data_IF_415045167515
#
_entry.id   IF_415045167515
#
_cell.length_a   1.000
_cell.length_b   1.000
_cell.length_c   1.000
_cell.angle_alpha   90.00
_cell.angle_beta   90.00
_cell.angle_gamma   90.00
#
_symmetry.space_group_name_H-M   'P 1'
#
loop_
_entity.id
_entity.type
_entity.pdbx_description
1 polymer ?
#
# COMPACT_ATOMS: atom_id res chain seq x y z
N UNK A 1 7.69 16.93 0.20
CA UNK A 1 7.98 16.07 0.68
C UNK A 1 9.19 15.81 1.30
N UNK A 2 9.54 14.82 2.38
CA UNK A 2 11.10 14.98 3.13
C UNK A 2 12.01 14.02 2.68
N UNK A 3 11.09 13.01 1.99
CA UNK A 3 11.89 12.00 1.14
C UNK A 3 11.64 11.91 -0.42
N UNK A 4 13.13 11.12 -1.24
CA UNK A 4 13.17 11.07 -2.04
C UNK A 4 12.20 9.53 -2.76
N UNK A 5 11.08 10.16 -3.28
CA UNK A 5 10.26 9.16 -4.57
C UNK A 5 10.62 8.43 -5.67
N UNK A 6 11.23 7.67 -5.55
CA UNK A 6 11.69 7.07 -7.30
C UNK A 6 10.23 7.46 -8.10
N UNK A 7 10.40 7.95 -9.25
CA UNK A 7 9.67 8.28 -10.33
C UNK A 7 9.91 7.38 -11.83
N UNK A 8 9.46 7.43 -12.82
CA UNK A 8 9.71 6.88 -14.22
C UNK A 8 9.06 5.35 -14.20
N UNK A 9 9.41 4.75 -15.06
CA UNK A 9 8.26 3.57 -15.31
C UNK A 9 8.88 2.68 -15.73
N UNK A 10 8.52 1.24 -15.18
CA UNK A 10 8.62 0.09 -15.32
C UNK A 10 7.39 -0.82 -16.55
N UNK A 11 7.50 -2.13 -16.36
CA UNK A 11 6.18 -3.15 -17.09
C UNK A 11 5.03 -3.11 -16.09
N UNK A 12 5.74 -2.73 -14.77
CA UNK A 12 4.15 -3.22 -14.02
C UNK A 12 3.39 -1.61 -13.36
N UNK A 13 4.26 -0.54 -13.66
CA UNK A 13 3.94 0.99 -12.73
C UNK A 13 4.83 2.12 -13.55
N UNK A 14 4.03 2.86 -13.70
CA UNK A 14 4.69 4.64 -13.84
C UNK A 14 3.85 5.45 -12.85
N UNK A 15 5.02 6.31 -12.14
CA UNK A 15 5.22 6.99 -11.73
C UNK A 15 5.59 8.52 -11.83
N UNK A 16 4.56 9.31 -11.77
CA UNK A 16 4.57 10.53 -12.25
C UNK A 16 4.65 12.00 -10.86
N UNK A 17 5.04 13.15 -11.08
CA UNK A 17 4.27 13.86 -10.15
C UNK A 17 3.86 14.97 -10.72
N UNK A 18 2.70 15.57 -10.40
CA UNK A 18 1.11 16.54 -10.52
C UNK A 18 1.22 16.95 -9.62
N UNK A 19 0.90 18.40 -9.69
CA UNK A 19 -0.47 19.30 -8.58
C UNK A 19 0.02 18.95 -7.22
N UNK A 20 1.49 18.80 -7.10
CA UNK A 20 1.37 18.78 -5.51
C UNK A 20 1.67 17.01 -5.30
N UNK A 21 1.08 15.62 -6.15
CA UNK A 21 0.80 14.71 -6.11
C UNK A 21 1.70 13.39 -6.59
N UNK A 22 2.06 12.33 -6.01
CA UNK A 22 2.68 11.39 -6.76
C UNK A 22 1.37 10.82 -7.40
N UNK A 23 1.58 10.63 -9.00
CA UNK A 23 0.33 9.44 -9.56
C UNK A 23 0.97 8.29 -9.50
N UNK A 24 0.67 7.72 -9.64
CA UNK A 24 0.85 6.03 -9.57
C UNK A 24 -0.20 5.29 -10.57
N UNK A 25 0.53 5.07 -11.90
CA UNK A 25 -0.65 4.20 -12.90
C UNK A 25 -0.19 2.74 -12.69
N UNK A 26 -0.95 1.86 -12.22
CA UNK A 26 -1.26 0.09 -12.54
C UNK A 26 -1.24 -0.12 -13.96
N UNK A 27 -0.34 -0.60 -14.57
CA UNK A 27 -0.63 -0.99 -16.18
C UNK A 27 -1.12 -2.42 -16.48
N UNK A 28 -0.93 -3.35 -15.00
CA UNK A 28 -1.50 -5.00 -15.09
C UNK A 28 -1.95 -4.95 -14.03
N UNK A 29 -2.78 -6.54 -13.87
CA UNK A 29 -2.79 -7.33 -12.65
C UNK A 29 -1.69 -7.62 -11.49
N UNK A 30 -1.09 -6.98 -11.78
CA UNK A 30 0.22 -7.13 -10.94
C UNK A 30 0.12 -5.90 -10.10
N UNK A 31 1.07 -6.27 -8.69
CA UNK A 31 0.64 -4.99 -7.93
C UNK A 31 1.87 -3.99 -7.99
N UNK A 32 2.33 -2.47 -8.33
CA UNK A 32 3.39 -2.52 -8.63
C UNK A 32 3.56 -1.21 -7.08
N UNK A 33 5.07 -1.00 -6.85
CA UNK A 33 4.98 -0.37 -5.55
C UNK A 33 6.18 0.46 -5.43
N UNK A 34 6.25 1.66 -5.03
CA UNK A 34 7.18 2.75 -5.05
C UNK A 34 7.67 2.55 -3.17
N UNK A 35 8.81 2.47 -2.93
CA UNK A 35 9.85 3.05 -1.57
C UNK A 35 10.56 3.91 -1.67
N UNK A 36 10.20 4.65 -0.92
CA UNK A 36 11.07 5.87 -0.95
C UNK A 36 12.46 5.73 0.04
N UNK A 37 13.15 6.80 -0.06
CA UNK A 37 14.75 6.85 0.46
C UNK A 37 14.10 7.03 1.74
N UNK A 38 13.87 6.40 2.81
CA UNK A 38 14.21 6.23 3.90
C UNK A 38 14.71 5.32 4.64
N UNK A 39 15.29 5.51 6.82
CA UNK A 39 15.48 4.53 7.50
C UNK A 39 14.58 3.77 7.12
N UNK A 40 15.09 2.35 7.89
CA UNK A 40 14.37 1.38 8.44
C UNK A 40 13.66 1.32 9.73
N UNK A 41 11.79 1.32 9.57
CA UNK A 41 11.10 1.59 10.35
C UNK A 41 10.64 -0.02 11.17
N UNK A 42 10.73 0.02 12.69
CA UNK A 42 10.75 -0.96 13.32
C UNK A 42 8.72 -0.59 13.94
N UNK A 43 8.62 0.50 15.14
CA UNK A 43 7.44 0.41 15.36
C UNK A 43 6.84 2.21 14.99
N UNK A 44 5.71 2.14 14.01
CA UNK A 44 5.55 3.43 13.14
C UNK A 44 4.26 3.08 13.52
N UNK A 45 3.48 4.47 13.10
CA UNK A 45 2.08 4.51 12.31
C UNK A 45 2.40 5.38 10.97
N UNK A 46 1.80 4.94 10.20
CA UNK A 46 1.97 5.18 8.50
C UNK A 46 0.63 5.73 8.52
N UNK A 47 0.70 6.82 7.85
CA UNK A 47 -0.78 7.23 7.04
C UNK A 47 -0.30 8.16 5.76
N UNK A 48 -1.09 7.84 4.92
CA UNK A 48 -1.15 8.38 3.24
C UNK A 48 -2.82 8.77 2.75
N UNK A 49 -2.66 9.89 2.39
CA UNK A 49 -3.93 10.48 1.85
C UNK A 49 -4.17 10.21 0.18
N UNK A 50 -5.26 9.73 -0.04
CA UNK A 50 -5.07 8.96 -1.48
C UNK A 50 -6.74 9.73 -2.25
N UNK A 51 -6.17 10.27 -3.52
CA UNK A 51 -6.97 10.23 -4.66
C UNK A 51 -7.55 9.11 -5.31
N UNK A 52 -8.20 8.17 -5.42
CA UNK A 52 -8.91 7.40 -6.07
C UNK A 52 -8.72 7.64 -7.13
N UNK A 53 -8.72 8.53 -7.86
CA UNK A 53 -8.32 9.00 -9.46
C UNK A 53 -9.41 8.08 -10.24
N UNK A 54 -8.75 7.58 -11.67
CA UNK A 54 -10.16 6.84 -12.06
C UNK A 54 -10.26 5.21 -11.59
N UNK A 55 -10.67 5.17 -10.53
CA UNK A 55 -10.85 3.88 -9.37
C UNK A 55 -12.23 3.26 -10.75
N UNK A 56 -12.11 2.39 -10.63
CA UNK A 56 -13.62 1.27 -10.91
C UNK A 56 -12.74 -0.12 -10.34
N UNK A 57 -14.53 -0.74 -10.10
CA UNK A 57 -14.66 -2.20 -9.53
C UNK A 57 -13.69 -2.29 -8.90
N UNK A 58 -12.71 -3.64 -8.76
CA UNK A 58 -11.60 -4.25 -7.80
C UNK A 58 -10.60 -3.56 -8.34
N UNK A 59 -9.96 -2.52 -9.00
CA UNK A 59 -8.91 -1.65 -8.94
C UNK A 59 -8.86 -1.61 -7.55
N UNK A 60 -7.12 -1.11 -6.99
CA UNK A 60 -6.92 -1.21 -5.78
C UNK A 60 -5.28 -0.57 -5.24
N UNK A 61 -5.13 0.00 -4.27
CA UNK A 61 -4.25 0.78 -3.84
C UNK A 61 -4.10 0.56 -2.54
N UNK A 62 -3.13 0.94 -2.00
CA UNK A 62 -2.55 0.83 -0.67
C UNK A 62 -1.34 1.20 -0.45
N UNK A 63 -0.97 0.51 1.02
CA UNK A 63 0.29 0.24 1.99
C UNK A 63 1.27 -1.10 1.89
N UNK A 64 1.98 -0.42 1.49
CA UNK A 64 3.08 -1.40 1.56
C UNK A 64 4.33 -1.06 2.85
N UNK A 65 4.38 -2.05 3.65
CA UNK A 65 5.08 -1.87 5.14
C UNK A 65 6.07 -3.22 5.31
N UNK A 66 7.27 -2.97 6.35
CA UNK A 66 8.52 -4.16 6.55
C UNK A 66 8.74 -4.40 5.53
N UNK A 67 9.29 -4.01 4.31
CA UNK A 67 9.87 -4.66 3.09
C UNK A 67 11.30 -4.71 3.40
N UNK A 68 11.90 -5.78 3.88
CA UNK A 68 13.06 -6.12 4.21
C UNK A 68 14.48 -5.56 3.71
N UNK A 69 14.41 -5.33 2.23
CA UNK A 69 15.50 -5.04 1.47
C UNK A 69 14.97 -4.00 0.60
N UNK A 70 15.98 -2.90 0.72
CA UNK A 70 15.58 -1.83 0.13
C UNK A 70 15.52 -1.79 -1.43
N UNK A 71 16.92 -2.42 -1.65
CA UNK A 71 17.37 -2.80 -3.44
C UNK A 71 16.46 -3.74 -3.80
N UNK A 72 15.89 -4.49 -2.97
CA UNK A 72 15.58 -5.76 -3.69
C UNK A 72 13.96 -5.80 -3.26
N UNK A 73 12.31 -5.16 -3.17
CA UNK A 73 11.82 -4.98 -2.53
C UNK A 73 10.70 -6.21 -2.96
N UNK A 74 10.92 -7.11 -2.66
CA UNK A 74 10.44 -8.41 -3.30
C UNK A 74 9.47 -9.05 -2.66
N UNK A 75 9.65 -8.45 -1.21
CA UNK A 75 9.03 -9.33 0.38
C UNK A 75 8.29 -7.51 1.03
N UNK A 76 7.04 -8.66 1.76
CA UNK A 76 6.70 -6.94 2.67
C UNK A 76 4.73 -7.42 3.10
N UNK A 77 4.49 -6.64 3.93
CA UNK A 77 2.97 -6.91 3.87
C UNK A 77 2.51 -5.38 3.20
N UNK A 78 1.50 -5.97 2.93
CA UNK A 78 0.43 -5.34 1.86
C UNK A 78 -1.09 -5.14 2.38
N UNK A 79 -1.45 -3.91 2.84
CA UNK A 79 -2.68 -3.03 3.13
C UNK A 79 -3.47 -2.74 2.22
N UNK A 80 -4.50 -3.68 1.75
CA UNK A 80 -4.79 -3.11 0.12
C UNK A 80 -6.33 -2.66 0.09
N UNK A 81 -6.83 -1.66 0.03
CA UNK A 81 -8.13 -1.25 -0.43
C UNK A 81 -8.66 -1.26 -1.88
N UNK A 82 -9.69 -1.54 -2.41
CA UNK A 82 -9.94 -1.61 -3.91
C UNK A 82 -11.12 -0.61 -3.51
N UNK A 83 -11.61 -0.21 -4.94
CA UNK A 83 -12.60 0.86 -5.42
C UNK A 83 -14.29 0.84 -5.28
N UNK A 84 -14.56 -1.11 -5.04
CA UNK A 84 -15.75 -1.34 -4.91
C UNK A 84 -16.31 -1.66 -3.12
N UNK A 85 -15.23 -1.35 -2.45
CA UNK A 85 -15.32 -0.90 -0.85
C UNK A 85 -14.68 -2.18 0.23
N UNK A 86 -13.87 -2.72 -0.68
CA UNK A 86 -13.54 -3.89 -0.04
C UNK A 86 -11.78 -3.85 0.37
N UNK A 87 -11.22 -4.61 1.66
CA UNK A 87 -9.72 -4.48 2.15
C UNK A 87 -9.62 -5.66 2.55
N UNK A 88 -8.39 -5.53 2.56
CA UNK A 88 -7.24 -7.20 3.17
C UNK A 88 -5.84 -6.59 3.59
N UNK A 89 -5.43 -7.46 4.78
CA UNK A 89 -3.89 -7.75 4.57
C UNK A 89 -3.17 -8.69 4.46
N UNK A 90 -2.37 -8.93 3.87
CA UNK A 90 -1.58 -9.95 3.20
C UNK A 90 -0.02 -9.43 3.21
N UNK A 91 0.86 -10.40 2.97
CA UNK A 91 2.18 -10.99 3.58
C UNK A 91 2.66 -11.47 1.82
N UNK A 92 3.53 -10.73 1.08
CA UNK A 92 4.08 -11.31 -0.10
C UNK A 92 5.60 -11.73 0.17
N UNK A 93 5.65 -13.05 0.33
CA UNK A 93 7.23 -13.49 0.15
C UNK A 93 7.55 -13.83 -1.12
N UNK A 94 8.60 -12.81 -1.73
CA UNK A 94 9.03 -13.49 -3.67
C UNK A 94 10.04 -14.01 -4.03
N UNK A 95 10.54 -14.50 -2.36
CA UNK A 95 11.60 -15.10 -2.14
C UNK A 95 11.55 -17.10 -2.16
N UNK A 96 10.00 -17.04 -1.90
CA UNK A 96 9.91 -18.51 -2.04
C UNK A 96 9.55 -18.53 -3.18
N UNK A 97 10.38 -19.93 -3.32
CA UNK A 97 10.62 -20.76 -5.09
C UNK A 97 9.33 -21.13 -5.18
N UNK A 98 8.95 -21.63 -6.78
CA UNK A 98 9.55 -20.73 -7.99
C UNK A 98 8.83 -19.60 -8.37
N UNK A 99 7.57 -18.80 -8.05
CA UNK A 99 6.48 -18.27 -8.25
C UNK A 99 6.29 -16.90 -7.25
N UNK A 100 7.05 -16.94 -6.00
CA UNK A 100 6.82 -16.28 -4.92
C UNK A 100 5.54 -17.15 -3.84
N UNK A 101 5.29 -16.56 -2.53
CA UNK A 101 4.15 -16.82 -1.97
C UNK A 101 3.27 -15.91 -0.92
N UNK A 102 2.21 -15.43 -1.26
CA UNK A 102 0.71 -14.40 -0.34
C UNK A 102 0.43 -15.32 0.46
N UNK A 103 0.46 -14.83 1.46
CA UNK A 103 -0.21 -15.47 2.90
C UNK A 103 -1.05 -14.65 3.18
N UNK A 104 -2.90 -14.72 3.48
CA UNK A 104 -3.26 -13.52 3.66
C UNK A 104 -3.75 -13.59 5.19
N UNK A 105 -3.52 -12.68 5.86
CA UNK A 105 -3.07 -12.19 7.24
C UNK A 105 -5.22 -11.84 7.92
N UNK A 106 -5.45 -10.70 7.01
CA UNK A 106 -6.69 -10.32 7.21
C UNK A 106 -7.42 -10.88 5.36
N UNK A 107 -8.63 -11.74 5.25
CA UNK A 107 -9.27 -11.97 4.28
C UNK A 107 -10.03 -10.57 3.98
N UNK A 108 -10.47 -10.72 2.42
CA UNK A 108 -11.40 -9.76 2.39
C UNK A 108 -12.52 -9.19 2.90
N UNK A 109 -12.74 -8.06 3.52
CA UNK A 109 -13.85 -7.46 3.87
C UNK A 109 -14.22 -6.23 3.02
N UNK A 110 -15.60 -6.32 3.33
CA UNK A 110 -16.04 -5.09 2.98
C UNK A 110 -16.39 -3.76 3.71
N UNK A 111 -15.92 -2.66 3.18
CA UNK A 111 -16.13 -1.51 5.03
C UNK A 111 -16.90 -0.39 4.58
N UNK A 112 -17.88 0.09 5.21
CA UNK A 112 -18.52 1.48 5.41
C UNK A 112 -17.78 2.26 4.96
N UNK A 113 -16.67 2.00 5.85
CA UNK A 113 -15.74 3.49 6.10
C UNK A 113 -14.91 3.91 4.61
N UNK A 114 -14.69 3.02 3.88
CA UNK A 114 -14.12 3.09 2.64
C UNK A 114 -15.46 4.08 1.59
N UNK A 115 -14.41 4.97 0.94
CA UNK A 115 -15.42 6.21 0.17
C UNK A 115 -15.50 5.49 -1.48
N UNK A 116 -16.21 4.79 -1.98
CA UNK A 116 -15.87 3.89 -2.73
C UNK A 116 -16.19 5.07 -4.29
N UNK A 117 -15.69 4.36 -5.36
CA UNK A 117 -15.18 5.42 -6.41
C UNK A 117 -14.42 6.15 -7.34
N UNK A 118 -14.58 6.20 -8.22
CA UNK A 118 -13.71 7.40 -8.99
C UNK A 118 -13.35 8.74 -8.38
N UNK A 119 -12.34 9.29 -8.22
CA UNK A 119 -11.99 11.00 -7.68
C UNK A 119 -12.83 10.93 -6.12
N UNK A 120 -12.30 9.80 -5.45
CA UNK A 120 -12.58 10.06 -3.61
C UNK A 120 -11.46 10.36 -2.95
N UNK A 121 -12.11 10.51 -1.93
CA UNK A 121 -10.46 10.87 -1.10
C UNK A 121 -10.60 9.64 0.29
N UNK A 122 -9.40 9.03 0.01
CA UNK A 122 -9.37 7.82 1.66
C UNK A 122 -8.43 8.27 2.18
N UNK A 123 -8.11 8.03 3.67
CA UNK A 123 -7.22 7.96 4.32
C UNK A 123 -6.69 6.42 5.03
N UNK A 124 -5.73 6.31 4.62
CA UNK A 124 -5.12 4.80 4.94
C UNK A 124 -4.04 4.88 5.73
N UNK A 125 -4.19 4.00 6.93
CA UNK A 125 -3.54 3.54 7.79
C UNK A 125 -2.73 2.77 8.41
N UNK A 126 -1.55 2.72 8.82
CA UNK A 126 -1.04 1.55 9.27
C UNK A 126 -0.32 1.70 10.44
N UNK A 127 -0.66 0.78 11.80
CA UNK A 127 0.20 1.27 13.29
C UNK A 127 1.11 0.05 13.43
N UNK A 128 1.83 -0.28 13.38
CA UNK A 128 2.50 -1.51 13.68
C UNK A 128 3.92 -1.12 15.24
N UNK A 129 3.02 -1.96 16.25
CA UNK A 129 4.28 -2.38 17.01
C UNK A 129 4.57 -3.71 17.79
N UNK A 130 5.65 -4.17 17.90
CA UNK A 130 5.94 -4.90 17.73
C UNK A 130 5.81 -6.02 16.10
N UNK A 131 5.41 -6.92 16.77
CA UNK A 131 4.67 -7.78 15.67
C UNK A 131 3.10 -7.81 15.76
N UNK A 132 2.41 -7.09 16.32
CA UNK A 132 1.24 -6.57 15.77
C UNK A 132 0.67 -5.24 15.01
N UNK A 133 -0.17 -5.40 13.87
CA UNK A 133 -0.42 -4.53 12.79
C UNK A 133 -1.84 -4.37 13.28
N UNK A 134 -2.15 -2.83 13.37
CA UNK A 134 -3.49 -2.57 13.26
C UNK A 134 -3.76 -1.34 12.42
N UNK A 135 -4.65 -1.65 11.44
CA UNK A 135 -4.93 -1.00 10.32
C UNK A 135 -6.47 -0.28 10.26
N UNK A 136 -6.02 0.96 9.79
CA UNK A 136 -7.39 2.48 9.74
C UNK A 136 -7.74 2.43 8.32
N UNK A 137 -8.71 2.92 8.08
CA UNK A 137 -9.41 3.62 7.02
C UNK A 137 -10.24 4.70 7.58
N UNK A 138 -10.33 5.73 7.15
CA UNK A 138 -10.57 6.75 7.64
C UNK A 138 -10.99 7.09 8.77
N UNK A 139 -9.60 6.84 9.61
CA UNK A 139 -9.50 7.00 11.27
C UNK A 139 -10.22 5.73 12.00
N UNK A 140 -10.85 4.81 11.39
CA UNK A 140 -11.87 3.95 11.64
C UNK A 140 -10.94 2.56 11.66
N UNK A 141 -10.53 1.59 13.11
CA UNK A 141 -10.32 0.88 13.11
C UNK A 141 -10.83 -0.40 12.27
N UNK A 142 -10.06 -1.18 11.42
CA UNK A 142 -10.56 -2.24 10.83
C UNK A 142 -10.46 -3.50 11.11
N UNK A 143 -9.18 -4.12 11.77
CA UNK A 143 -8.07 -5.06 11.87
C UNK A 143 -6.93 -4.90 12.94
N UNK A 144 -7.08 -5.67 13.42
CA UNK A 144 -5.40 -5.68 14.31
C UNK A 144 -5.25 -7.52 14.60
N UNK A 145 -3.88 -7.63 13.98
CA UNK A 145 -3.54 -8.89 13.35
C UNK A 145 -1.98 -9.06 13.89
N UNK A 146 -1.49 -10.15 14.45
CA UNK A 146 0.04 -10.39 14.76
C UNK A 146 0.83 -11.30 13.65
N UNK A 147 1.96 -10.91 13.34
CA UNK A 147 2.87 -12.12 12.62
C UNK A 147 4.53 -11.49 12.73
N UNK A 148 5.23 -12.21 12.75
CA UNK A 148 6.60 -12.10 13.13
C UNK A 148 7.39 -12.24 12.00
N UNK A 149 6.94 -12.66 10.50
CA UNK A 149 8.16 -12.85 9.22
C UNK A 149 9.01 -11.70 9.12
N UNK A 150 8.58 -10.38 8.96
CA UNK A 150 9.45 -8.95 9.08
C UNK A 150 9.14 -8.21 10.26
N UNK A 151 10.09 -8.32 10.90
CA UNK A 151 10.39 -7.69 12.23
C UNK A 151 10.53 -5.88 11.74
N UNK A 152 11.27 -5.81 11.27
CA UNK A 152 11.33 -4.34 10.60
C UNK A 152 11.46 -4.17 9.63
N UNK A 153 11.93 -2.94 8.39
CA UNK A 153 11.81 -2.65 7.07
C UNK A 153 10.94 -1.49 6.51
N UNK A 154 11.30 -1.12 5.46
CA UNK A 154 10.91 -0.44 4.53
C UNK A 154 9.65 -0.16 4.07
N UNK A 155 8.59 1.04 3.89
CA UNK A 155 7.52 1.40 3.69
C UNK A 155 7.46 1.62 2.25
N UNK A 156 6.56 1.99 1.16
CA UNK A 156 5.85 2.52 0.56
C UNK A 156 4.34 2.67 0.34
N UNK A 157 3.91 2.90 -1.32
CA UNK A 157 2.59 2.45 -1.39
C UNK A 157 2.65 2.19 -2.74
N UNK A 158 1.76 1.59 -3.34
CA UNK A 158 1.28 0.67 -4.52
C UNK A 158 -0.35 1.05 -5.30
N UNK A 159 -0.26 0.34 -6.30
CA UNK A 159 -1.55 0.39 -6.89
C UNK A 159 -1.46 -1.21 -7.62
N UNK A 160 -2.60 -1.37 -7.66
CA UNK A 160 -2.87 -2.73 -9.13
C UNK A 160 -4.28 -2.36 -9.46
N UNK A 161 -4.26 -2.43 -10.71
CA UNK A 161 -5.13 -2.35 -11.80
C UNK A 161 -6.07 -3.93 -12.09
N UNK A 162 -7.04 -3.31 -11.95
CA UNK A 162 -8.30 -4.80 -12.15
C UNK A 162 -8.09 -5.70 -13.39
N UNK A 163 -7.59 -5.10 -14.17
CA UNK A 163 -7.47 -5.30 -15.83
C UNK A 163 -6.34 -5.27 -16.09
N UNK A 164 -6.17 -6.29 -17.42
CA UNK A 164 -4.65 -6.42 -17.80
C UNK A 164 -4.53 -4.95 -19.42
N UNK A 165 -5.87 -4.76 -19.64
CA UNK A 165 -5.78 -3.92 -21.06
C UNK A 165 -6.68 -2.55 -21.06
N UNK A 166 -6.61 -2.34 -19.08
CA UNK A 166 -6.95 -0.82 -18.76
C UNK A 166 -6.35 -0.40 -17.41
N UNK A 167 -5.56 0.38 -17.62
CA UNK A 167 -4.78 1.36 -16.48
C UNK A 167 -5.43 1.78 -15.70
N UNK A 168 -5.18 1.40 -14.48
CA UNK A 168 -5.50 2.48 -13.52
C UNK A 168 -4.18 3.57 -12.19
N UNK A 169 -4.77 4.62 -12.46
CA UNK A 169 -4.10 6.07 -11.89
C UNK A 169 -4.54 6.31 -10.66
N UNK A 170 -4.07 6.32 -9.10
CA UNK A 170 -3.92 6.84 -8.15
C UNK A 170 -3.32 7.76 -7.78
N UNK A 171 -3.82 8.76 -6.97
CA UNK A 171 -2.97 9.55 -6.46
C UNK A 171 -2.69 9.79 -5.13
N UNK A 172 -1.63 9.86 -4.89
CA UNK A 172 -0.76 9.93 -3.31
C UNK A 172 -0.68 11.22 -3.09
N UNK A 173 -1.38 11.89 -2.22
CA UNK A 173 -1.49 13.26 -1.74
C UNK A 173 -0.23 13.66 -0.78
N UNK A 174 -0.59 13.17 0.51
CA UNK A 174 -0.26 12.91 1.38
C UNK A 174 0.91 11.35 2.31
N UNK A 175 2.28 11.32 2.46
CA UNK A 175 2.39 10.40 3.34
C UNK A 175 3.35 10.89 4.17
N UNK A 176 2.90 10.25 5.37
CA UNK A 176 3.12 10.29 7.22
C UNK A 176 3.93 9.54 7.55
N UNK A 177 4.43 9.70 8.88
CA UNK A 177 4.88 8.58 9.78
C UNK A 177 5.21 9.19 10.91
N UNK A 178 5.18 8.39 12.04
CA UNK A 178 5.28 8.64 13.09
C UNK A 178 5.93 7.31 13.90
N UNK A 179 7.23 7.41 14.35
CA UNK A 179 8.39 6.68 14.86
C UNK A 179 7.50 6.70 16.47
N UNK A 180 7.42 5.45 17.31
CA UNK A 180 7.04 4.99 18.68
C UNK A 180 5.48 5.27 18.92
N UNK A 181 4.43 4.70 18.13
CA UNK A 181 3.23 5.25 18.25
C UNK A 181 2.29 4.44 19.47
N UNK A 182 1.75 5.04 20.74
CA UNK A 182 1.68 4.52 22.03
C UNK A 182 0.46 3.94 21.80
#
# INVERSE_FOLDING_TARGET
>A
SQWTWPSGEDDCLKVTFANGMMQMTGKATLAGWRIPLVAQQVNTYLETTVNTGSCVDKDSYGIIFRVPVFKDPTQGYLFQVTCDGYYRLWKWDGKVAPTGQATVLVPWKQSSDIVTGANQINRLGVKTVDNTFTIYINGVQQASVSDSTFSAGFFGVFVRSSSETSPYTVNFDTVKFWENPK
#
